data_IF_478455011249
#
_entry.id   IF_478455011249
#
_cell.length_a   1.000
_cell.length_b   1.000
_cell.length_c   1.000
_cell.angle_alpha   90.00
_cell.angle_beta   90.00
_cell.angle_gamma   90.00
#
_symmetry.space_group_name_H-M   'P 1'
#
loop_
_entity.id
_entity.type
_entity.pdbx_description
1 polymer ?
#
# COMPACT_ATOMS: atom_id res chain seq x y z
N UNK A 1 -70.56 -69.21 -28.87
CA UNK A 1 -69.45 -68.23 -29.73
C UNK A 1 -69.35 -66.83 -28.84
N UNK A 2 -68.06 -66.60 -27.98
CA UNK A 2 -68.09 -65.97 -26.90
C UNK A 2 -67.55 -64.78 -27.43
N UNK A 3 -67.19 -63.95 -26.33
CA UNK A 3 -66.90 -62.38 -26.19
C UNK A 3 -65.32 -62.69 -26.27
N UNK A 4 -64.95 -61.02 -26.75
CA UNK A 4 -63.78 -60.31 -27.01
C UNK A 4 -64.33 -58.97 -27.12
N UNK A 5 -63.84 -57.84 -26.44
CA UNK A 5 -63.02 -57.36 -25.54
C UNK A 5 -62.84 -55.70 -25.94
N UNK A 6 -63.07 -54.95 -24.77
CA UNK A 6 -62.67 -53.45 -25.10
C UNK A 6 -61.48 -52.95 -25.57
N UNK A 7 -61.17 -51.98 -26.08
CA UNK A 7 -60.02 -50.76 -25.72
C UNK A 7 -60.27 -49.84 -26.15
N UNK A 8 -59.68 -48.68 -25.66
CA UNK A 8 -60.76 -47.10 -25.90
C UNK A 8 -59.29 -46.23 -26.22
N UNK A 9 -60.23 -45.33 -26.92
CA UNK A 9 -59.48 -44.01 -27.36
C UNK A 9 -58.16 -43.34 -27.88
N UNK A 10 -58.65 -42.95 -29.38
CA UNK A 10 -58.46 -41.47 -30.02
C UNK A 10 -56.90 -40.87 -29.78
N UNK A 11 -56.50 -40.23 -31.07
CA UNK A 11 -55.93 -39.16 -31.29
C UNK A 11 -54.26 -39.12 -31.77
N UNK A 12 -54.05 -39.05 -32.72
CA UNK A 12 -52.89 -38.86 -33.62
C UNK A 12 -51.52 -37.68 -32.61
N UNK A 13 -50.75 -38.75 -33.19
CA UNK A 13 -49.41 -37.89 -32.75
C UNK A 13 -48.63 -36.45 -33.47
N UNK A 14 -49.13 -35.45 -33.16
CA UNK A 14 -48.52 -33.96 -33.89
C UNK A 14 -47.47 -33.24 -32.77
N UNK A 15 -46.33 -32.87 -33.36
CA UNK A 15 -45.48 -32.02 -32.36
C UNK A 15 -44.32 -32.49 -31.68
N UNK A 16 -43.55 -33.33 -32.34
CA UNK A 16 -41.64 -32.84 -31.59
C UNK A 16 -41.63 -31.93 -31.90
N UNK A 17 -41.14 -30.99 -30.34
CA UNK A 17 -40.34 -30.18 -30.17
C UNK A 17 -38.71 -30.47 -30.28
N UNK A 18 -38.62 -29.41 -31.45
CA UNK A 18 -37.08 -29.22 -31.92
C UNK A 18 -36.56 -28.41 -30.48
N UNK A 19 -36.00 -29.06 -29.36
CA UNK A 19 -35.16 -28.53 -28.62
C UNK A 19 -34.08 -27.39 -29.45
N UNK A 20 -33.89 -26.62 -29.76
CA UNK A 20 -33.25 -25.26 -29.90
C UNK A 20 -32.14 -25.44 -29.03
N UNK A 21 -31.16 -26.09 -28.24
CA UNK A 21 -30.07 -25.88 -27.91
C UNK A 21 -29.60 -23.60 -28.36
N UNK A 22 -30.38 -23.16 -27.45
CA UNK A 22 -29.45 -21.65 -27.63
C UNK A 22 -28.53 -21.93 -26.79
N UNK A 23 -27.33 -21.65 -28.00
CA UNK A 23 -26.13 -21.20 -27.81
C UNK A 23 -25.81 -19.80 -27.48
N UNK A 24 -26.17 -19.16 -26.21
CA UNK A 24 -25.67 -18.18 -25.84
C UNK A 24 -24.37 -17.48 -25.92
N UNK A 25 -23.91 -17.03 -27.05
CA UNK A 25 -23.29 -16.86 -27.33
C UNK A 25 -23.12 -14.96 -26.90
N UNK A 26 -22.16 -14.26 -26.93
CA UNK A 26 -22.38 -12.88 -26.27
C UNK A 26 -23.11 -12.79 -24.74
N UNK A 27 -21.98 -12.48 -24.12
CA UNK A 27 -21.75 -11.85 -22.55
C UNK A 27 -20.26 -11.60 -22.36
N UNK A 28 -20.01 -11.00 -23.40
CA UNK A 28 -18.27 -10.34 -23.43
C UNK A 28 -19.30 -8.61 -23.12
N UNK A 29 -18.94 -8.32 -21.87
CA UNK A 29 -19.05 -7.04 -21.27
C UNK A 29 -20.21 -6.90 -20.15
N UNK A 30 -19.48 -6.62 -18.75
CA UNK A 30 -19.14 -5.51 -18.57
C UNK A 30 -17.59 -5.85 -17.90
N UNK A 31 -16.10 -5.67 -18.07
CA UNK A 31 -14.89 -5.59 -17.53
C UNK A 31 -15.44 -4.12 -16.31
N UNK A 32 -15.51 -4.73 -14.84
CA UNK A 32 -15.26 -3.93 -14.50
C UNK A 32 -13.99 -3.02 -13.85
N UNK A 33 -14.28 -2.23 -14.77
CA UNK A 33 -12.72 -1.58 -15.20
C UNK A 33 -12.64 -0.25 -13.97
N UNK A 34 -13.22 -0.43 -13.26
CA UNK A 34 -13.45 0.72 -11.90
C UNK A 34 -12.23 0.49 -10.74
N UNK A 35 -11.34 -0.64 -11.18
CA UNK A 35 -10.32 -0.81 -9.57
C UNK A 35 -9.09 -0.53 -10.27
N UNK A 36 -8.86 -0.28 -11.79
CA UNK A 36 -7.48 -0.30 -12.22
C UNK A 36 -7.32 1.48 -12.66
N UNK A 37 -8.09 2.16 -12.75
CA UNK A 37 -8.08 3.17 -13.37
C UNK A 37 -7.90 4.12 -12.26
N UNK A 38 -8.38 4.00 -11.08
CA UNK A 38 -8.21 4.31 -9.79
C UNK A 38 -6.72 4.83 -9.02
N UNK A 39 -6.10 3.13 -9.58
CA UNK A 39 -5.07 2.62 -8.81
C UNK A 39 -3.65 3.77 -9.86
N UNK A 40 -3.65 3.37 -11.21
CA UNK A 40 -3.43 4.10 -12.46
C UNK A 40 -3.08 5.49 -12.24
N UNK A 41 -4.21 6.60 -11.50
CA UNK A 41 -4.69 7.67 -11.71
C UNK A 41 -4.09 7.96 -9.90
N UNK A 42 -4.04 7.29 -8.98
CA UNK A 42 -3.57 7.33 -7.69
C UNK A 42 -1.25 7.22 -8.37
N UNK A 43 -1.24 6.73 -8.54
CA UNK A 43 0.08 6.41 -9.14
C UNK A 43 0.84 7.59 -9.76
N UNK A 44 0.32 8.24 -10.47
CA UNK A 44 0.47 8.84 -11.73
C UNK A 44 0.35 10.25 -10.60
N UNK A 45 -0.37 10.28 -9.96
CA UNK A 45 -0.65 11.56 -9.27
C UNK A 45 0.11 12.21 -8.25
N UNK A 46 0.61 10.89 -7.51
CA UNK A 46 1.63 10.59 -6.58
C UNK A 46 3.25 10.71 -7.22
N UNK A 47 3.20 10.34 -8.37
CA UNK A 47 4.42 10.76 -9.21
C UNK A 47 4.94 12.10 -9.44
N UNK A 48 3.78 12.57 -10.05
CA UNK A 48 3.77 14.13 -10.58
C UNK A 48 3.72 14.95 -9.04
N UNK A 49 3.18 14.61 -7.88
CA UNK A 49 3.26 15.41 -6.51
C UNK A 49 5.06 14.98 -6.01
N UNK A 50 5.26 13.82 -6.43
CA UNK A 50 6.83 13.77 -6.33
C UNK A 50 7.87 14.72 -6.59
N UNK A 51 7.52 14.72 -8.17
CA UNK A 51 8.39 15.57 -9.05
C UNK A 51 8.27 17.63 -8.95
N UNK A 52 7.01 17.70 -8.22
CA UNK A 52 6.38 19.13 -7.64
C UNK A 52 7.89 19.26 -6.41
N UNK A 53 7.70 18.54 -5.77
CA UNK A 53 8.14 18.74 -4.21
C UNK A 53 9.74 19.63 -4.38
N UNK A 54 9.96 20.39 -3.31
CA UNK A 54 11.04 21.30 -3.76
C UNK A 54 12.17 20.44 -2.98
N UNK A 55 13.25 20.63 -3.64
CA UNK A 55 14.58 19.82 -3.58
C UNK A 55 15.45 20.71 -2.97
N UNK A 56 16.16 19.84 -1.75
CA UNK A 56 17.68 20.61 -1.39
C UNK A 56 18.65 20.24 -1.55
N UNK A 57 19.83 20.94 -2.08
CA UNK A 57 21.09 20.59 -2.12
C UNK A 57 22.10 20.83 -1.48
N UNK A 58 23.11 19.40 -0.87
CA UNK A 58 23.72 19.94 0.14
C UNK A 58 25.24 18.62 -0.74
N UNK A 59 26.28 20.02 -0.31
CA UNK A 59 27.80 19.39 -0.87
C UNK A 59 28.14 18.66 0.58
N UNK A 60 28.47 17.20 0.11
CA UNK A 60 29.43 16.51 0.92
C UNK A 60 30.78 17.65 1.48
N UNK A 61 31.33 16.65 2.19
CA UNK A 61 32.47 16.74 2.59
C UNK A 61 33.64 15.65 2.80
N UNK A 62 34.68 15.27 2.04
CA UNK A 62 35.31 13.92 2.89
C UNK A 62 36.54 14.47 2.68
N UNK A 63 37.06 14.43 4.07
CA UNK A 63 38.09 15.04 4.91
C UNK A 63 38.21 16.69 4.39
N UNK A 64 39.60 17.29 3.72
CA UNK A 64 39.23 18.68 2.95
C UNK A 64 38.68 18.34 1.88
N UNK A 65 38.25 17.59 0.95
CA UNK A 65 37.41 17.50 -0.14
C UNK A 65 36.01 17.53 -0.38
N UNK A 66 35.85 18.63 -1.55
CA UNK A 66 34.74 18.67 -1.61
C UNK A 66 34.17 17.39 -2.49
N UNK A 67 33.03 16.36 -2.04
CA UNK A 67 32.09 15.24 -1.89
C UNK A 67 31.37 15.25 -2.62
N UNK A 68 30.54 14.69 -3.35
CA UNK A 68 28.96 14.23 -3.92
C UNK A 68 28.12 15.27 -3.44
N UNK A 69 27.50 15.88 -4.19
CA UNK A 69 26.13 16.55 -3.73
C UNK A 69 24.86 15.27 -3.42
N UNK A 70 24.43 15.32 -1.97
CA UNK A 70 23.41 15.12 -1.83
C UNK A 70 21.89 15.49 -1.79
N UNK A 71 21.12 15.26 -2.72
CA UNK A 71 19.64 15.61 -2.43
C UNK A 71 18.74 15.35 -1.61
N UNK A 72 18.21 15.90 -1.18
CA UNK A 72 16.81 15.57 -0.28
C UNK A 72 15.73 16.86 -0.62
N UNK A 73 14.51 15.67 -0.63
CA UNK A 73 12.93 16.50 -1.13
C UNK A 73 12.45 17.21 0.56
N UNK A 74 11.53 18.47 -0.03
CA UNK A 74 11.58 18.56 1.34
C UNK A 74 10.00 17.66 1.75
N UNK A 75 9.64 17.70 2.66
CA UNK A 75 9.04 16.70 3.97
C UNK A 75 7.70 17.74 4.00
N UNK A 76 6.84 17.01 2.64
CA UNK A 76 5.04 17.63 2.87
C UNK A 76 4.73 16.86 3.13
N UNK A 77 4.00 15.37 2.81
CA UNK A 77 3.08 14.22 3.60
C UNK A 77 3.52 12.99 3.58
N UNK A 78 3.37 12.65 5.16
CA UNK A 78 3.81 11.50 5.61
C UNK A 78 2.37 10.32 4.62
N UNK A 79 1.30 11.06 3.94
CA UNK A 79 1.01 9.33 3.24
C UNK A 79 1.45 9.19 2.12
N UNK A 80 2.39 10.51 1.09
CA UNK A 80 3.16 9.80 0.24
C UNK A 80 4.96 9.84 0.26
N UNK A 81 5.42 10.23 1.42
CA UNK A 81 6.57 10.00 1.77
C UNK A 81 6.81 9.56 2.62
N UNK A 82 7.85 7.87 3.23
CA UNK A 82 8.13 7.78 4.23
C UNK A 82 8.97 8.42 5.46
N UNK A 83 8.05 8.95 5.92
CA UNK A 83 8.96 9.72 7.05
C UNK A 83 10.00 9.17 7.72
N UNK A 84 10.09 8.28 8.49
CA UNK A 84 11.55 7.34 9.04
C UNK A 84 12.66 7.40 7.68
N UNK A 85 12.56 7.02 6.54
CA UNK A 85 13.31 7.08 5.81
C UNK A 85 13.77 8.72 5.36
N UNK A 86 13.16 10.03 5.31
CA UNK A 86 13.10 10.80 4.90
C UNK A 86 14.24 11.65 6.85
N UNK A 87 13.67 11.20 7.65
CA UNK A 87 14.60 11.59 9.18
C UNK A 87 15.80 10.85 9.16
N UNK A 88 16.10 9.71 8.76
CA UNK A 88 17.49 8.69 8.27
C UNK A 88 17.97 9.59 6.86
N UNK A 89 17.45 10.30 5.93
CA UNK A 89 18.27 10.82 4.89
C UNK A 89 19.03 12.26 5.44
N UNK A 90 17.88 12.88 6.78
CA UNK A 90 18.18 13.93 6.42
C UNK A 90 19.61 14.03 8.30
N UNK A 91 19.65 13.41 8.64
CA UNK A 91 20.34 12.89 9.38
C UNK A 91 21.90 12.53 8.76
N UNK A 92 22.02 12.02 7.68
CA UNK A 92 23.00 11.38 6.67
C UNK A 92 23.49 13.02 5.83
N UNK A 93 22.33 13.63 5.71
CA UNK A 93 22.72 14.97 5.10
C UNK A 93 23.69 16.07 6.22
N UNK A 94 23.31 15.77 7.54
CA UNK A 94 24.03 16.60 8.51
C UNK A 94 25.59 16.49 8.77
N UNK A 95 25.33 14.66 8.62
CA UNK A 95 26.93 14.46 9.22
C UNK A 95 27.67 14.45 7.80
N UNK A 96 27.47 14.06 6.67
CA UNK A 96 27.77 14.33 5.50
C UNK A 96 28.45 15.20 4.74
N UNK A 97 27.80 16.64 4.98
CA UNK A 97 27.82 17.88 4.58
C UNK A 97 28.30 18.67 6.44
N UNK A 98 28.83 17.98 6.85
CA UNK A 98 29.60 18.63 8.46
C UNK A 98 28.36 20.01 9.13
N UNK A 99 27.19 19.69 8.77
CA UNK A 99 25.99 21.10 9.57
C UNK A 99 26.13 21.29 10.76
N UNK A 100 26.60 21.99 11.57
CA UNK A 100 26.41 22.50 12.84
C UNK A 100 25.14 22.43 13.09
N UNK A 101 25.24 21.57 15.08
CA UNK A 101 23.35 21.73 15.22
C UNK A 101 22.70 22.54 15.18
N UNK A 102 23.14 23.86 15.28
CA UNK A 102 22.07 25.30 15.26
C UNK A 102 21.92 25.34 13.72
N UNK A 103 22.68 25.05 12.50
CA UNK A 103 21.80 25.38 11.65
C UNK A 103 21.02 23.80 11.18
N UNK A 104 21.24 22.60 11.51
CA UNK A 104 20.54 21.67 11.17
C UNK A 104 19.23 21.68 12.06
N UNK A 105 18.76 22.69 13.08
CA UNK A 105 17.61 23.01 13.20
C UNK A 105 16.96 23.49 12.76
N UNK A 106 17.19 24.80 11.93
CA UNK A 106 16.77 25.87 11.18
C UNK A 106 16.78 24.96 9.61
N UNK A 107 17.74 24.20 9.12
CA UNK A 107 17.34 23.35 8.23
C UNK A 107 16.13 22.28 8.03
N UNK A 108 15.77 21.51 9.47
CA UNK A 108 14.43 20.13 9.91
C UNK A 108 13.76 21.36 9.37
N UNK A 109 13.19 22.39 10.00
CA UNK A 109 11.90 23.35 10.02
C UNK A 109 11.98 23.77 8.48
N UNK A 110 12.63 24.12 8.38
CA UNK A 110 12.94 24.93 6.60
C UNK A 110 12.33 23.74 5.83
N UNK A 111 13.11 22.83 5.85
CA UNK A 111 12.86 21.23 5.26
C UNK A 111 11.46 20.64 5.26
N UNK A 112 10.70 20.99 6.36
CA UNK A 112 9.35 20.26 6.79
C UNK A 112 8.46 21.30 6.48
N UNK A 113 6.98 20.60 5.92
CA UNK A 113 5.96 21.56 6.20
C UNK A 113 5.58 22.01 7.34
N UNK A 114 5.03 23.26 7.42
CA UNK A 114 4.32 24.08 8.31
C UNK A 114 3.68 23.59 9.67
N UNK A 115 2.74 22.19 9.04
CA UNK A 115 1.53 21.68 9.63
C UNK A 115 2.46 20.82 10.94
N UNK A 116 4.14 20.27 10.61
CA UNK A 116 4.76 19.78 11.81
C UNK A 116 6.05 20.84 12.26
N UNK A 117 5.34 22.27 12.31
CA UNK A 117 6.96 22.97 13.08
C UNK A 117 6.35 22.77 14.55
N UNK A 118 4.56 23.10 14.73
CA UNK A 118 4.38 22.95 16.40
C UNK A 118 5.31 21.76 16.93
N UNK A 119 4.88 20.95 16.29
CA UNK A 119 5.99 19.96 16.81
C UNK A 119 7.42 19.50 17.09
N UNK A 120 7.75 20.38 16.12
CA UNK A 120 9.33 20.90 16.28
C UNK A 120 9.60 21.63 17.27
N UNK A 121 8.79 22.66 17.27
CA UNK A 121 9.51 23.68 18.09
C UNK A 121 9.39 23.19 19.78
N UNK A 122 8.93 21.89 19.89
CA UNK A 122 8.87 21.52 21.21
C UNK A 122 9.95 20.66 21.77
N UNK A 123 10.85 20.55 20.76
CA UNK A 123 12.37 19.67 20.63
C UNK A 123 13.38 21.14 20.97
N UNK A 124 14.49 20.81 22.00
CA UNK A 124 15.60 21.05 22.21
C UNK A 124 16.89 20.88 21.66
N UNK A 125 17.06 19.51 20.93
CA UNK A 125 17.66 19.22 19.73
C UNK A 125 16.86 18.27 18.48
N UNK A 126 18.12 18.36 17.97
CA UNK A 126 17.70 17.72 16.21
C UNK A 126 17.07 16.53 16.35
N UNK A 127 18.00 15.48 17.36
CA UNK A 127 17.82 14.23 18.08
C UNK A 127 15.92 13.92 18.36
N UNK A 128 15.47 15.35 19.28
CA UNK A 128 14.40 15.03 19.92
C UNK A 128 13.60 15.52 19.12
N UNK A 129 13.79 16.70 18.30
CA UNK A 129 12.55 17.53 17.19
C UNK A 129 12.39 15.90 16.02
N UNK A 130 12.92 15.52 15.54
CA UNK A 130 13.52 13.75 15.02
C UNK A 130 12.08 12.92 15.35
N UNK A 131 12.61 13.17 16.98
CA UNK A 131 12.11 11.77 17.61
C UNK A 131 10.25 11.91 17.60
N UNK A 132 9.99 13.82 17.83
CA UNK A 132 9.08 13.96 18.26
C UNK A 132 8.40 14.45 17.12
N UNK A 133 8.80 14.52 15.39
CA UNK A 133 7.79 14.38 14.36
C UNK A 133 7.79 13.01 13.79
N UNK A 134 8.50 12.25 14.41
CA UNK A 134 8.07 10.21 14.38
C UNK A 134 6.85 9.92 15.09
N UNK A 135 7.25 10.61 16.32
CA UNK A 135 5.95 10.27 17.08
C UNK A 135 4.29 10.84 16.59
N UNK A 136 4.24 11.60 16.10
CA UNK A 136 3.53 12.59 15.63
C UNK A 136 2.57 11.99 14.41
N UNK A 137 3.76 11.79 13.51
CA UNK A 137 3.16 10.52 12.25
C UNK A 137 3.01 9.16 12.84
N UNK A 138 3.74 8.62 13.57
CA UNK A 138 3.63 7.09 13.78
C UNK A 138 2.77 7.03 15.08
N UNK A 139 1.59 7.69 15.29
CA UNK A 139 0.87 7.41 16.11
C UNK A 139 -0.18 6.19 16.57
N UNK A 140 -1.17 5.94 17.49
CA UNK A 140 -2.16 5.21 17.64
C UNK A 140 -3.38 5.54 16.25
N UNK A 141 -3.43 6.73 15.74
CA UNK A 141 -4.58 6.53 14.44
C UNK A 141 -3.99 6.20 13.29
N UNK A 142 -2.46 6.31 12.98
CA UNK A 142 -2.26 5.88 12.03
C UNK A 142 -1.73 4.19 11.94
N UNK A 143 -1.89 3.58 13.06
CA UNK A 143 -1.48 2.11 13.55
C UNK A 143 -2.87 1.52 13.22
N UNK A 144 -4.33 2.35 13.88
CA UNK A 144 -5.51 1.35 13.74
C UNK A 144 -6.07 1.27 12.17
N UNK A 145 -5.30 2.53 11.16
CA UNK A 145 -5.93 2.63 9.88
C UNK A 145 -5.54 2.09 9.25
N UNK A 146 -4.35 1.79 9.54
CA UNK A 146 -3.38 0.73 8.84
C UNK A 146 -2.88 -0.73 9.05
N UNK A 147 -3.89 -0.80 10.35
CA UNK A 147 -4.09 -2.24 10.57
C UNK A 147 -5.69 -2.82 9.62
N UNK A 148 -6.52 -1.83 9.76
CA UNK A 148 -7.62 -2.12 8.96
C UNK A 148 -7.67 -2.38 7.47
N UNK A 149 -6.90 -1.79 6.81
CA UNK A 149 -6.23 -1.53 5.84
C UNK A 149 -5.23 -3.06 5.49
N UNK A 150 -4.59 -3.32 6.18
CA UNK A 150 -3.90 -5.01 6.24
C UNK A 150 -5.39 -5.55 6.40
N UNK A 151 -5.94 -5.82 7.45
CA UNK A 151 -7.02 -6.77 7.38
C UNK A 151 -7.67 -7.32 6.14
N UNK A 152 -8.32 -5.98 5.62
CA UNK A 152 -9.05 -5.73 4.36
C UNK A 152 -8.11 -6.56 3.18
N UNK A 153 -6.57 -6.57 3.42
CA UNK A 153 -5.98 -6.99 2.04
C UNK A 153 -6.39 -8.01 1.17
N UNK A 154 -6.42 -7.78 0.28
CA UNK A 154 -6.98 -9.27 -0.70
C UNK A 154 -6.11 -9.51 -1.68
N UNK A 155 -5.32 -10.67 -2.29
CA UNK A 155 -4.62 -11.05 -3.23
C UNK A 155 -5.64 -10.25 -5.12
N UNK A 156 -6.84 -10.79 -4.91
CA UNK A 156 -7.56 -10.16 -5.88
C UNK A 156 -7.78 -8.94 -6.14
N UNK A 157 -7.32 -7.60 -5.19
CA UNK A 157 -7.09 -6.76 -5.55
C UNK A 157 -6.15 -6.06 -6.26
N UNK A 158 -5.46 -7.22 -7.19
CA UNK A 158 -3.78 -6.75 -7.59
C UNK A 158 -3.95 -7.09 -8.35
N UNK A 159 -3.33 -6.93 -9.57
CA UNK A 159 -2.89 -7.75 -11.07
C UNK A 159 -1.91 -9.08 -11.03
N UNK A 160 -1.13 -8.83 -9.81
CA UNK A 160 0.16 -10.14 -9.58
C UNK A 160 0.08 -9.90 -7.75
N UNK A 161 0.53 -11.33 -7.84
CA UNK A 161 1.06 -11.60 -6.15
C UNK A 161 2.38 -10.78 -5.69
N UNK A 162 2.73 -10.37 -6.88
CA UNK A 162 3.95 -9.52 -6.44
C UNK A 162 3.63 -8.30 -6.07
N UNK A 163 2.28 -7.40 -6.62
CA UNK A 163 1.90 -6.47 -6.00
C UNK A 163 1.32 -6.92 -5.13
N UNK A 164 0.51 -7.15 -4.50
CA UNK A 164 -0.10 -8.11 -3.02
C UNK A 164 1.37 -8.02 -2.24
N UNK A 165 2.29 -8.60 -2.42
CA UNK A 165 3.57 -8.47 -1.90
C UNK A 165 4.17 -7.72 -1.47
N UNK A 166 4.38 -6.85 -2.48
CA UNK A 166 5.15 -5.24 -1.97
C UNK A 166 3.75 -4.72 -1.17
N UNK A 167 2.92 -4.58 -2.00
CA UNK A 167 1.81 -3.61 -0.32
C UNK A 167 1.32 -4.35 1.26
N UNK A 168 1.37 -5.60 0.70
CA UNK A 168 1.72 -6.03 2.70
C UNK A 168 2.41 -5.91 3.10
N UNK A 169 3.83 -5.94 2.29
CA UNK A 169 5.12 -5.56 3.21
C UNK A 169 5.35 -4.21 3.49
N UNK A 170 4.95 -3.25 2.55
CA UNK A 170 4.28 -2.05 2.98
C UNK A 170 3.58 -1.37 4.14
N UNK A 171 2.63 -1.99 4.18
CA UNK A 171 1.39 -2.05 5.07
C UNK A 171 2.31 -2.43 6.91
N UNK A 172 2.77 -3.29 7.04
CA UNK A 172 3.41 -4.00 7.86
C UNK A 172 4.57 -3.13 8.50
N UNK A 173 5.54 -2.91 7.74
CA UNK A 173 6.49 -2.27 7.73
C UNK A 173 5.96 -0.76 8.62
N UNK A 174 4.87 0.08 8.09
CA UNK A 174 4.15 1.37 8.73
C UNK A 174 3.70 0.49 10.16
N UNK A 175 3.27 -0.69 10.04
CA UNK A 175 2.57 -1.00 11.30
C UNK A 175 3.82 -1.13 12.45
N UNK A 176 4.69 -1.40 12.29
CA UNK A 176 5.97 -1.61 12.74
C UNK A 176 6.82 -0.57 13.53
N UNK A 177 6.55 0.38 12.71
CA UNK A 177 7.36 1.81 13.51
C UNK A 177 5.79 2.93 14.27
N UNK A 178 4.51 2.05 13.81
CA UNK A 178 3.86 2.64 15.00
C UNK A 178 3.45 2.11 16.81
N UNK A 179 4.74 0.54 16.43
CA UNK A 179 5.05 -0.34 17.71
C UNK A 179 5.52 -0.38 18.82
N UNK A 180 5.98 -0.32 20.13
CA UNK A 180 7.07 -0.50 20.30
C UNK A 180 7.95 -2.02 19.90
N UNK A 181 9.29 -2.04 20.17
CA UNK A 181 9.84 -3.00 19.61
C UNK A 181 9.39 -4.66 19.93
N UNK A 182 8.76 -4.62 21.53
CA UNK A 182 8.66 -5.77 22.20
C UNK A 182 7.39 -6.15 21.51
N UNK A 183 5.97 -5.50 20.92
CA UNK A 183 4.88 -5.61 20.48
C UNK A 183 4.76 -5.49 18.64
N UNK A 184 6.21 -5.37 17.73
CA UNK A 184 6.20 -5.68 17.06
C UNK A 184 5.80 -7.27 15.82
N UNK A 185 4.78 -6.82 15.25
CA UNK A 185 4.87 -8.02 14.32
C UNK A 185 5.47 -9.16 14.21
N UNK A 186 5.33 -10.48 14.60
CA UNK A 186 6.20 -11.37 14.80
C UNK A 186 5.83 -12.10 13.03
N UNK A 187 7.24 -12.66 12.65
CA UNK A 187 7.09 -13.35 11.15
C UNK A 187 5.79 -14.46 11.37
N UNK A 188 5.68 -14.93 12.70
CA UNK A 188 4.74 -15.85 12.16
C UNK A 188 3.34 -14.83 12.43
N UNK A 189 3.14 -14.09 12.60
CA UNK A 189 1.74 -13.53 12.54
C UNK A 189 1.74 -12.86 11.22
N UNK A 190 3.15 -11.91 10.60
CA UNK A 190 3.09 -11.35 9.13
C UNK A 190 2.60 -12.70 8.45
N UNK A 191 3.41 -14.04 8.71
CA UNK A 191 2.91 -14.81 7.37
C UNK A 191 1.83 -15.58 7.34
N UNK A 192 0.67 -15.63 9.01
CA UNK A 192 -0.61 -15.93 8.87
C UNK A 192 -1.43 -15.00 8.59
N UNK A 193 -0.86 -13.27 8.60
CA UNK A 193 -1.98 -12.26 8.02
C UNK A 193 -1.81 -12.62 6.56
N UNK A 194 -0.52 -12.41 6.24
CA UNK A 194 -0.24 -12.53 4.37
C UNK A 194 -0.94 -14.14 4.22
N UNK A 195 -1.16 -14.93 3.97
CA UNK A 195 -2.10 -16.23 3.89
C UNK A 195 -3.46 -16.06 4.03
N UNK A 196 -3.66 -15.02 5.02
CA UNK A 196 -5.29 -15.58 5.36
C UNK A 196 -5.63 -14.49 3.99
N UNK A 197 -5.02 -13.36 3.02
CA UNK A 197 -5.36 -12.40 1.74
C UNK A 197 -4.76 -13.54 0.67
N UNK A 198 -4.76 -14.57 0.67
CA UNK A 198 -4.54 -15.15 -0.39
C UNK A 198 -6.03 -16.31 -0.89
N UNK A 199 -5.82 -16.51 -2.38
CA UNK A 199 -7.65 -17.41 -2.73
C UNK A 199 -6.80 -18.74 -1.96
N UNK A 200 -7.75 -19.43 -1.94
CA UNK A 200 -7.85 -20.85 -1.40
C UNK A 200 -6.79 -21.89 -2.37
N UNK A 201 -7.18 -21.34 -3.70
CA UNK A 201 -6.16 -22.36 -4.73
C UNK A 201 -4.64 -21.66 -4.55
N UNK A 202 -4.09 -20.74 -3.89
CA UNK A 202 -2.86 -20.60 -3.77
C UNK A 202 -2.56 -20.57 -2.03
N UNK A 203 -3.51 -20.76 -1.31
CA UNK A 203 -3.59 -21.35 -0.01
C UNK A 203 -2.85 -22.98 -0.62
N UNK A 204 -3.81 -23.79 -0.95
CA UNK A 204 -3.45 -25.37 -1.26
C UNK A 204 -1.64 -25.59 -2.17
N UNK A 205 -1.35 -24.68 -2.81
CA UNK A 205 -0.42 -24.87 -3.70
C UNK A 205 0.79 -24.45 -2.63
N UNK A 206 0.55 -23.69 -1.94
CA UNK A 206 1.81 -23.40 -0.97
C UNK A 206 1.76 -24.61 0.25
N UNK A 207 0.48 -25.87 0.35
CA UNK A 207 1.09 -26.79 1.35
C UNK A 207 1.26 -28.14 0.54
N UNK A 208 1.65 -27.95 -0.62
CA UNK A 208 2.10 -28.96 -1.25
C UNK A 208 3.68 -29.07 -1.53
#
# INVERSE_FOLDING_TARGET
MEYQKYSNKNKLPLFKRSVYHKMNSSKWSARAKDGNDNSVEKKLTNMMQSLSLEKFSFKTRVGESEGPTITIEKLEDHENQEVDQWCKKFKKVCILSNIESKVAEEYLTLMTNERYHEVLEKGTSVEEKIKKLKESVYNENLKTRTFEKLDQLTVGKFESIRGYATEFERLVKKINLCLPKIEKLTKRETEEKFRNGLSNWMKEEMTR
#
